data_IF_844640235387
#
_entry.id   IF_844640235387
#
_cell.length_a   1.000
_cell.length_b   1.000
_cell.length_c   1.000
_cell.angle_alpha   90.00
_cell.angle_beta   90.00
_cell.angle_gamma   90.00
#
_symmetry.space_group_name_H-M   'P 1'
#
loop_
_entity.id
_entity.type
_entity.pdbx_description
1 polymer ?
#
# COMPACT_ATOMS: atom_id res chain seq x y z
N UNK A 1 32.59 -39.64 -46.90
CA UNK A 1 32.09 -38.17 -47.80
C UNK A 1 31.06 -37.60 -46.25
N UNK A 2 29.86 -38.00 -45.95
CA UNK A 2 28.35 -37.65 -45.79
C UNK A 2 29.14 -36.82 -43.65
N UNK A 3 29.85 -37.63 -43.22
CA UNK A 3 30.03 -37.28 -41.58
C UNK A 3 30.65 -36.46 -41.74
N UNK A 4 31.61 -35.56 -42.40
CA UNK A 4 32.25 -34.41 -42.16
C UNK A 4 31.56 -33.61 -42.69
N UNK A 5 30.80 -32.66 -43.65
CA UNK A 5 29.78 -32.18 -44.27
C UNK A 5 28.83 -32.37 -43.15
N UNK A 6 28.06 -32.89 -42.15
CA UNK A 6 27.47 -33.14 -40.53
C UNK A 6 27.87 -32.23 -39.87
N UNK A 7 29.29 -32.42 -39.53
CA UNK A 7 30.33 -31.54 -38.67
C UNK A 7 30.64 -30.27 -39.07
N UNK A 8 30.56 -29.83 -40.15
CA UNK A 8 31.02 -28.51 -40.61
C UNK A 8 29.77 -27.76 -40.74
N UNK A 9 28.50 -28.40 -40.75
CA UNK A 9 27.19 -27.68 -40.90
C UNK A 9 26.63 -27.34 -39.63
N UNK A 10 26.88 -28.17 -38.51
CA UNK A 10 26.75 -28.03 -37.41
C UNK A 10 27.64 -26.79 -36.56
N UNK A 11 28.84 -26.52 -36.64
CA UNK A 11 30.17 -26.03 -36.61
C UNK A 11 29.47 -24.69 -36.81
N UNK A 12 29.51 -24.70 -37.92
CA UNK A 12 28.67 -23.16 -39.25
C UNK A 12 27.50 -22.68 -38.22
N UNK A 13 26.34 -23.64 -38.47
CA UNK A 13 25.11 -23.48 -38.00
C UNK A 13 25.47 -23.04 -36.11
N UNK A 14 26.32 -23.49 -35.19
CA UNK A 14 26.48 -23.23 -34.09
C UNK A 14 26.98 -21.28 -33.96
N UNK A 15 28.12 -21.05 -35.01
CA UNK A 15 28.71 -20.30 -34.57
C UNK A 15 27.60 -19.12 -35.34
N UNK A 16 26.40 -19.38 -36.19
CA UNK A 16 25.90 -17.77 -36.79
C UNK A 16 24.13 -18.48 -35.91
N UNK A 17 23.84 -19.02 -35.29
CA UNK A 17 23.28 -18.98 -34.17
C UNK A 17 23.99 -18.15 -32.98
N UNK A 18 25.06 -18.86 -32.29
CA UNK A 18 25.61 -18.51 -31.25
C UNK A 18 25.45 -16.42 -30.97
N UNK A 19 25.90 -16.12 -31.93
CA UNK A 19 26.23 -14.64 -31.53
C UNK A 19 24.74 -13.78 -31.90
N UNK A 20 23.83 -14.53 -32.45
CA UNK A 20 22.84 -13.95 -32.77
C UNK A 20 22.02 -13.94 -31.93
N UNK A 21 21.64 -15.01 -31.24
CA UNK A 21 21.46 -15.60 -29.71
C UNK A 21 21.49 -15.15 -28.69
N UNK A 22 22.67 -15.01 -28.57
CA UNK A 22 23.45 -14.42 -27.63
C UNK A 22 22.63 -12.80 -27.27
N UNK A 23 23.32 -11.73 -28.23
CA UNK A 23 22.54 -10.60 -28.75
C UNK A 23 21.18 -10.41 -28.19
N UNK A 24 20.14 -11.42 -28.70
CA UNK A 24 18.47 -11.41 -28.03
C UNK A 24 18.14 -11.98 -26.73
N UNK A 25 19.28 -12.86 -26.13
CA UNK A 25 19.20 -12.98 -24.90
C UNK A 25 19.90 -11.98 -23.39
N UNK A 26 20.94 -10.68 -24.03
CA UNK A 26 21.40 -10.36 -23.61
C UNK A 26 20.13 -9.03 -23.59
N UNK A 27 19.84 -8.48 -25.00
CA UNK A 27 18.80 -7.66 -24.83
C UNK A 27 17.88 -7.88 -23.65
N UNK A 28 17.21 -8.96 -23.59
CA UNK A 28 16.41 -9.80 -22.60
C UNK A 28 16.81 -9.91 -21.48
N UNK A 29 17.62 -9.98 -20.79
CA UNK A 29 18.65 -9.53 -19.82
C UNK A 29 18.75 -8.04 -19.37
N UNK A 30 19.50 -7.23 -20.54
CA UNK A 30 19.00 -6.06 -19.70
C UNK A 30 17.79 -5.25 -19.67
N UNK A 31 16.83 -5.90 -20.29
CA UNK A 31 15.40 -5.39 -20.40
C UNK A 31 14.78 -5.63 -19.04
N UNK A 32 15.01 -7.30 -18.60
CA UNK A 32 15.07 -7.31 -17.19
C UNK A 32 15.42 -6.63 -16.13
N UNK A 33 16.79 -6.45 -16.04
CA UNK A 33 17.23 -5.81 -15.23
C UNK A 33 17.10 -4.26 -15.31
N UNK A 34 17.01 -3.45 -16.64
CA UNK A 34 16.44 -2.12 -16.57
C UNK A 34 14.70 -2.26 -15.98
N UNK A 35 13.86 -3.13 -16.45
CA UNK A 35 12.69 -3.04 -15.56
C UNK A 35 13.00 -3.35 -13.87
N UNK A 36 13.70 -4.10 -13.39
CA UNK A 36 14.04 -5.00 -12.30
C UNK A 36 14.50 -3.67 -11.12
N UNK A 37 15.18 -2.72 -11.99
CA UNK A 37 16.28 -1.18 -11.55
C UNK A 37 14.71 -0.21 -11.40
N UNK A 38 13.82 0.18 -12.50
CA UNK A 38 13.03 0.81 -12.37
C UNK A 38 11.83 0.24 -11.26
N UNK A 39 12.00 -0.70 -11.11
CA UNK A 39 10.53 -0.69 -10.02
C UNK A 39 11.14 -0.29 -8.30
N UNK A 40 12.45 -0.93 -8.12
CA UNK A 40 13.33 -0.39 -6.97
C UNK A 40 13.33 0.81 -6.93
N UNK A 41 13.89 2.10 -8.01
CA UNK A 41 13.71 3.10 -7.93
C UNK A 41 12.61 3.58 -7.47
N UNK A 42 11.04 3.28 -7.93
CA UNK A 42 9.98 3.69 -7.75
C UNK A 42 9.83 3.36 -6.45
N UNK A 43 9.74 1.68 -5.88
CA UNK A 43 9.57 1.46 -4.42
C UNK A 43 10.48 2.27 -3.50
N UNK A 44 11.73 3.06 -3.89
CA UNK A 44 12.72 4.02 -2.83
C UNK A 44 11.90 4.79 -2.83
N UNK A 45 10.90 5.76 -4.06
CA UNK A 45 10.64 6.61 -4.03
C UNK A 45 9.06 6.86 -3.15
N UNK A 46 8.94 5.49 -3.18
CA UNK A 46 7.81 5.75 -2.39
C UNK A 46 8.25 4.96 -0.86
N UNK A 47 9.08 4.50 -0.90
CA UNK A 47 9.52 4.64 0.39
C UNK A 47 10.03 6.08 1.39
N UNK A 48 10.61 7.05 0.64
CA UNK A 48 10.58 7.98 1.25
C UNK A 48 9.62 8.97 1.39
N UNK A 49 8.57 9.05 0.42
CA UNK A 49 7.33 9.65 0.34
C UNK A 49 6.67 9.32 1.62
N UNK A 50 6.72 7.91 1.36
CA UNK A 50 5.95 7.28 3.22
C UNK A 50 6.64 7.91 4.64
N UNK A 51 8.21 7.72 4.21
CA UNK A 51 8.62 7.97 5.57
C UNK A 51 8.48 9.70 6.08
N UNK A 52 8.82 10.62 4.54
CA UNK A 52 8.08 11.60 5.20
C UNK A 52 7.20 11.85 5.88
N UNK A 53 6.14 11.44 5.50
CA UNK A 53 4.58 11.39 6.24
C UNK A 53 4.39 10.81 7.10
N UNK A 54 5.30 9.85 7.51
CA UNK A 54 5.79 9.39 9.20
C UNK A 54 6.60 10.41 10.11
N UNK A 55 6.87 11.04 9.63
CA UNK A 55 8.06 12.05 10.21
C UNK A 55 7.20 13.45 10.33
N UNK A 56 6.37 13.71 9.60
CA UNK A 56 5.03 14.82 10.20
C UNK A 56 4.13 14.25 10.85
N UNK A 57 3.48 13.31 11.22
CA UNK A 57 2.65 12.53 12.17
C UNK A 57 3.43 12.32 13.69
N UNK A 58 4.77 11.62 13.61
CA UNK A 58 5.43 11.09 15.05
C UNK A 58 6.41 12.28 15.36
N UNK A 59 6.16 13.54 14.89
CA UNK A 59 7.24 14.69 15.12
C UNK A 59 6.34 15.78 16.52
N UNK A 60 7.07 16.52 16.46
CA UNK A 60 7.03 17.33 17.68
C UNK A 60 5.54 17.41 17.59
N UNK A 61 4.61 17.50 17.55
CA UNK A 61 2.97 17.46 17.02
C UNK A 61 2.10 16.02 16.95
N UNK A 62 2.86 15.13 17.79
CA UNK A 62 2.27 13.60 17.64
C UNK A 62 1.14 13.88 18.38
N UNK A 63 0.69 14.82 19.38
CA UNK A 63 -0.48 14.97 20.04
C UNK A 63 -1.54 15.82 19.47
N UNK A 64 -1.52 16.62 18.44
CA UNK A 64 -2.83 17.25 18.04
C UNK A 64 -3.65 16.57 17.40
N UNK A 65 -3.19 15.45 16.42
CA UNK A 65 -4.24 14.80 15.86
C UNK A 65 -5.05 14.40 16.80
N UNK A 66 -4.88 14.08 18.18
CA UNK A 66 -5.93 13.30 19.16
C UNK A 66 -6.52 14.35 19.47
N UNK A 67 -6.68 15.86 19.49
CA UNK A 67 -8.20 16.91 19.59
C UNK A 67 -8.66 16.92 18.49
N UNK A 68 -8.51 16.04 17.39
CA UNK A 68 -9.89 15.16 16.23
C UNK A 68 -9.76 14.04 16.94
N UNK A 69 -9.08 13.17 16.87
CA UNK A 69 -9.38 11.34 16.82
C UNK A 69 -10.49 11.55 18.00
N UNK A 70 -9.97 12.11 19.56
CA UNK A 70 -10.68 11.60 20.97
C UNK A 70 -12.09 12.44 20.66
N UNK A 71 -12.51 13.57 20.16
CA UNK A 71 -13.82 13.71 20.18
C UNK A 71 -14.60 12.92 19.15
N UNK A 72 -14.43 12.83 18.11
CA UNK A 72 -14.42 11.74 17.14
C UNK A 72 -15.15 10.21 17.48
N UNK A 73 -14.20 9.73 18.21
CA UNK A 73 -14.09 8.77 19.01
C UNK A 73 -15.18 8.26 20.15
N UNK A 74 -15.50 9.66 21.07
CA UNK A 74 -16.32 9.86 21.69
C UNK A 74 -17.55 9.69 21.76
N UNK A 75 -18.00 10.92 20.60
CA UNK A 75 -19.16 10.53 19.98
C UNK A 75 -19.32 9.78 19.85
N UNK A 76 -18.83 9.18 18.60
CA UNK A 76 -19.10 7.50 17.85
C UNK A 76 -19.75 6.19 19.08
N UNK A 77 -18.70 6.51 20.40
CA UNK A 77 -19.12 5.54 20.85
C UNK A 77 -20.23 6.07 22.21
N UNK A 78 -20.64 7.28 22.21
CA UNK A 78 -21.69 7.75 22.81
C UNK A 78 -22.96 7.33 21.47
N UNK A 79 -23.08 7.01 20.17
CA UNK A 79 -23.81 7.03 19.02
C UNK A 79 -23.80 5.36 19.35
N UNK A 80 -23.13 4.43 19.51
CA UNK A 80 -23.05 2.90 19.69
C UNK A 80 -23.81 2.68 21.35
N UNK A 81 -23.37 3.37 22.12
CA UNK A 81 -24.17 2.84 23.62
C UNK A 81 -25.39 3.33 23.26
N UNK A 82 -25.66 4.63 22.74
CA UNK A 82 -27.33 4.86 22.33
C UNK A 82 -28.12 4.66 21.67
N UNK A 83 -27.65 3.65 20.26
CA UNK A 83 -28.28 2.35 19.61
C UNK A 83 -28.32 1.28 20.24
N UNK A 84 -27.77 0.98 21.34
CA UNK A 84 -28.01 -0.41 22.30
C UNK A 84 -29.17 -0.53 23.37
N UNK A 85 -28.84 0.43 23.76
CA UNK A 85 -29.29 0.49 25.27
C UNK A 85 -30.66 2.24 25.20
N UNK A 86 -30.93 2.86 24.71
CA UNK A 86 -31.82 4.32 24.69
C UNK A 86 -32.26 4.37 23.48
N UNK A 87 -32.15 3.50 22.27
CA UNK A 87 -33.14 3.58 20.63
C UNK A 87 -34.57 3.40 21.44
N UNK A 88 -35.47 4.08 20.25
CA UNK A 88 -36.76 4.33 20.30
C UNK A 88 -37.58 2.73 20.86
N UNK A 89 -36.80 1.14 20.48
CA UNK A 89 -36.79 0.35 20.48
C UNK A 89 -36.34 -0.30 21.50
N UNK A 90 -35.34 0.26 22.05
CA UNK A 90 -34.29 -0.20 23.22
C UNK A 90 -34.89 -0.53 24.73
N UNK A 91 -34.03 -0.63 25.29
CA UNK A 91 -34.37 -1.37 26.91
C UNK A 91 -34.88 0.43 27.12
N UNK A 92 -33.84 1.24 27.27
CA UNK A 92 -34.47 2.52 28.29
C UNK A 92 -34.89 3.35 27.41
N UNK A 93 -36.03 3.44 25.92
CA UNK A 93 -35.97 4.03 25.25
C UNK A 93 -36.40 6.34 25.80
N UNK A 94 -35.72 6.83 24.75
CA UNK A 94 -35.54 7.95 24.99
C UNK A 94 -36.21 9.35 24.25
N UNK A 95 -36.67 10.03 24.57
CA UNK A 95 -37.29 10.90 23.71
C UNK A 95 -36.18 12.60 23.01
N UNK A 96 -34.96 12.08 23.16
CA UNK A 96 -33.40 12.36 22.85
C UNK A 96 -32.69 11.93 22.47
N UNK A 97 -31.94 12.41 20.91
CA UNK A 97 -30.53 11.37 20.25
C UNK A 97 -29.56 12.26 20.23
N UNK A 98 -28.99 11.79 20.08
CA UNK A 98 -27.57 11.68 19.63
C UNK A 98 -27.62 12.75 18.76
N UNK A 99 -27.10 13.36 18.61
CA UNK A 99 -26.94 14.81 17.39
C UNK A 99 -26.11 14.27 16.51
N UNK A 100 -26.35 14.19 15.22
CA UNK A 100 -25.73 13.69 14.02
C UNK A 100 -24.82 15.04 13.59
N UNK A 101 -23.51 14.21 12.91
CA UNK A 101 -22.10 15.02 12.76
C UNK A 101 -22.57 15.73 11.43
N UNK A 102 -22.81 17.19 11.66
CA UNK A 102 -22.74 18.01 10.21
C UNK A 102 -22.32 17.60 9.23
N UNK A 103 -22.94 17.69 7.88
CA UNK A 103 -22.20 17.83 6.60
C UNK A 103 -21.33 19.17 6.71
N UNK A 104 -19.80 18.87 6.14
CA UNK A 104 -19.11 17.38 5.54
C UNK A 104 -18.29 16.87 6.76
N UNK A 105 -18.40 17.41 8.14
CA UNK A 105 -17.96 16.72 9.14
C UNK A 105 -18.33 14.92 9.28
N UNK A 106 -19.06 14.70 8.78
CA UNK A 106 -19.75 13.36 8.47
C UNK A 106 -18.73 12.44 7.33
N UNK A 107 -18.54 12.93 6.51
CA UNK A 107 -17.70 12.64 5.20
C UNK A 107 -16.03 12.38 5.59
N UNK A 108 -15.66 13.58 6.40
CA UNK A 108 -14.47 13.50 6.82
C UNK A 108 -13.89 12.54 8.25
N UNK A 109 -15.23 12.39 8.72
CA UNK A 109 -14.83 11.39 10.36
C UNK A 109 -14.66 9.84 9.34
N UNK A 110 -15.23 9.67 8.07
CA UNK A 110 -15.30 8.57 7.57
C UNK A 110 -13.50 8.60 6.84
N UNK A 111 -12.88 9.63 6.01
CA UNK A 111 -11.95 9.44 5.80
C UNK A 111 -10.60 9.67 6.79
N UNK A 112 -10.99 10.19 7.90
CA UNK A 112 -10.20 9.95 9.12
C UNK A 112 -9.51 8.78 9.59
N UNK A 113 -11.29 7.91 10.16
CA UNK A 113 -11.07 6.52 10.86
C UNK A 113 -10.47 5.77 9.29
N UNK A 114 -10.89 5.86 8.14
CA UNK A 114 -10.41 5.10 7.11
C UNK A 114 -8.54 5.15 6.92
N UNK A 115 -8.24 6.54 7.04
CA UNK A 115 -6.91 6.73 7.10
C UNK A 115 -6.00 5.89 8.28
N UNK A 116 -6.17 6.11 9.26
CA UNK A 116 -5.78 4.79 10.30
C UNK A 116 -5.86 3.63 10.21
N UNK A 117 -6.99 2.67 9.57
CA UNK A 117 -6.71 1.40 9.10
C UNK A 117 -5.54 1.05 7.99
N UNK A 118 -5.19 2.51 6.88
CA UNK A 118 -4.90 1.94 6.00
C UNK A 118 -3.22 2.30 6.51
N UNK A 119 -3.11 3.14 7.55
CA UNK A 119 -1.75 3.47 8.12
C UNK A 119 -0.97 1.93 8.62
N UNK A 120 -2.16 1.58 9.68
CA UNK A 120 -1.63 0.44 10.33
C UNK A 120 -1.36 -0.77 9.50
N UNK A 121 -2.34 -0.80 8.23
CA UNK A 121 -2.06 -2.06 7.71
C UNK A 121 -0.57 -1.83 6.47
N UNK A 122 -0.47 -0.56 6.59
CA UNK A 122 0.96 -0.24 5.81
C UNK A 122 2.14 -0.48 6.80
N UNK A 123 1.98 -0.36 8.42
CA UNK A 123 3.03 -0.38 8.62
C UNK A 123 3.45 -2.24 9.16
N UNK A 124 2.34 -2.98 9.45
CA UNK A 124 2.06 -4.45 9.46
C UNK A 124 2.78 -4.94 8.19
N UNK A 125 2.30 -4.61 7.16
CA UNK A 125 2.85 -5.31 5.93
C UNK A 125 4.43 -4.67 5.71
N UNK A 126 4.95 -3.48 6.34
CA UNK A 126 6.75 -3.10 5.93
C UNK A 126 6.91 -3.42 7.19
N UNK A 127 6.79 -3.86 8.25
CA UNK A 127 7.21 -4.64 9.22
C UNK A 127 7.38 -6.61 8.89
N UNK A 128 6.63 -6.83 8.38
CA UNK A 128 6.75 -8.28 7.19
C UNK A 128 7.89 -7.98 6.74
N UNK A 129 7.83 -6.87 5.50
CA UNK A 129 9.22 -7.17 4.36
C UNK A 129 10.91 -6.91 5.01
N UNK A 130 10.25 -6.44 6.61
CA UNK A 130 12.10 -6.13 6.92
C UNK A 130 12.34 -7.26 7.56
N UNK A 131 11.50 -8.15 8.02
CA UNK A 131 12.05 -9.31 8.57
C UNK A 131 12.38 -10.52 7.23
#
# INVERSE_FOLDING_TARGET
MVTVLVKLLGTAFGRLTGGTLDRILDTIDHKVDDKTERDRIRADVLADYMRAQVTVLTGRGWWFPLFFIVPLGLWFAAVCLYSVLWCADCAFPQDWTVAALPSPLDEWAGAIIGSLFVAKIGETIAGRLRR
#
